data_IF_256747838227
#
_entry.id   IF_256747838227
#
_cell.length_a   1.000
_cell.length_b   1.000
_cell.length_c   1.000
_cell.angle_alpha   90.00
_cell.angle_beta   90.00
_cell.angle_gamma   90.00
#
_symmetry.space_group_name_H-M   'P 1'
#
loop_
_entity.id
_entity.type
_entity.pdbx_description
1 polymer ?
#
# COMPACT_ATOMS: atom_id res chain seq x y z
N UNK A 1 24.87 -21.91 44.09
CA UNK A 1 23.81 -21.02 43.84
C UNK A 1 25.08 -19.95 42.91
N UNK A 2 24.79 -20.43 41.81
CA UNK A 2 25.53 -20.15 40.59
C UNK A 2 24.98 -18.86 40.26
N UNK A 3 25.69 -17.86 40.34
CA UNK A 3 25.50 -16.42 39.86
C UNK A 3 25.94 -16.35 38.05
N UNK A 4 24.80 -16.25 37.76
CA UNK A 4 25.47 -16.10 35.91
C UNK A 4 25.78 -14.53 35.40
N UNK A 5 26.65 -14.13 35.32
CA UNK A 5 27.54 -13.05 34.83
C UNK A 5 26.67 -12.33 33.13
N UNK A 6 26.27 -11.71 33.03
CA UNK A 6 25.23 -10.86 31.94
C UNK A 6 26.06 -10.58 31.16
N UNK A 7 27.22 -11.21 29.99
CA UNK A 7 27.45 -10.22 28.74
C UNK A 7 27.07 -9.58 28.04
N UNK A 8 26.92 -8.68 27.50
CA UNK A 8 26.37 -7.65 26.18
C UNK A 8 26.84 -8.79 25.15
N UNK A 9 25.77 -8.89 24.32
CA UNK A 9 25.90 -9.34 22.91
C UNK A 9 26.68 -8.42 22.23
N UNK A 10 28.00 -9.15 21.41
CA UNK A 10 28.58 -8.35 20.38
C UNK A 10 27.47 -7.77 19.66
N UNK A 11 27.44 -6.47 18.91
CA UNK A 11 27.15 -5.60 17.91
C UNK A 11 27.43 -6.77 16.83
N UNK A 12 26.66 -7.09 15.56
CA UNK A 12 26.85 -7.97 14.38
C UNK A 12 26.70 -6.49 13.47
N UNK A 13 26.72 -5.86 12.76
CA UNK A 13 26.60 -4.75 11.59
C UNK A 13 25.79 -5.54 11.05
N UNK A 14 24.81 -5.51 10.45
CA UNK A 14 23.68 -5.81 9.20
C UNK A 14 24.32 -5.67 8.28
N UNK A 15 24.91 -6.79 7.66
CA UNK A 15 25.96 -6.58 6.17
C UNK A 15 25.20 -6.32 5.06
N UNK A 16 25.08 -5.25 4.59
CA UNK A 16 24.82 -4.81 2.95
C UNK A 16 24.76 -6.23 2.40
N UNK A 17 23.23 -6.34 1.96
CA UNK A 17 22.74 -6.73 0.62
C UNK A 17 23.52 -5.96 -0.57
N UNK A 18 24.67 -6.85 -1.35
CA UNK A 18 24.93 -5.94 -2.58
C UNK A 18 23.31 -6.34 -3.47
N UNK A 19 23.18 -5.03 -4.17
CA UNK A 19 22.20 -5.14 -5.12
C UNK A 19 23.27 -5.29 -6.71
N UNK A 20 22.72 -6.57 -6.32
CA UNK A 20 24.08 -7.07 -7.83
C UNK A 20 23.50 -6.11 -8.97
N UNK A 21 24.63 -5.37 -9.26
CA UNK A 21 24.72 -4.79 -10.69
C UNK A 21 24.87 -5.91 -11.97
N UNK A 22 23.72 -5.91 -12.62
CA UNK A 22 24.01 -6.14 -13.50
C UNK A 22 22.61 -5.47 -14.45
N UNK A 23 22.39 -3.90 -14.05
CA UNK A 23 21.32 -3.32 -15.29
C UNK A 23 22.15 -3.60 -16.26
N UNK A 24 21.98 -4.41 -17.52
CA UNK A 24 21.76 -4.45 -18.68
C UNK A 24 20.60 -3.26 -19.36
N UNK A 25 20.98 -3.09 -20.09
CA UNK A 25 20.14 -1.63 -20.78
C UNK A 25 18.50 -2.77 -20.84
N UNK A 26 17.41 -2.61 -20.02
CA UNK A 26 16.49 -3.31 -19.88
C UNK A 26 15.62 -2.88 -20.97
N UNK A 27 15.74 -2.85 -22.44
CA UNK A 27 14.68 -2.82 -22.86
C UNK A 27 13.53 -3.82 -23.22
N UNK A 28 12.27 -3.87 -22.89
CA UNK A 28 10.71 -4.98 -23.37
C UNK A 28 10.93 -5.92 -24.51
N UNK A 29 11.79 -7.24 -23.95
CA UNK A 29 11.65 -8.09 -24.55
C UNK A 29 10.36 -8.41 -25.56
N UNK A 30 9.97 -7.63 -26.46
CA UNK A 30 8.81 -8.31 -27.25
C UNK A 30 9.13 -9.80 -28.02
N UNK A 31 8.26 -11.14 -27.46
CA UNK A 31 8.18 -12.08 -28.38
C UNK A 31 9.49 -13.27 -27.81
N UNK A 32 8.96 -13.29 -26.26
CA UNK A 32 9.62 -14.41 -25.88
C UNK A 32 8.54 -15.00 -24.62
N UNK A 33 7.54 -14.49 -24.03
CA UNK A 33 6.83 -14.68 -22.73
C UNK A 33 6.44 -16.17 -22.96
N UNK A 34 5.86 -17.03 -23.88
CA UNK A 34 5.25 -18.26 -24.10
C UNK A 34 6.71 -19.45 -23.76
N UNK A 35 7.85 -18.63 -24.50
CA UNK A 35 8.90 -19.49 -24.34
C UNK A 35 9.92 -19.03 -23.08
N UNK A 36 9.38 -18.00 -22.84
CA UNK A 36 9.97 -18.52 -21.24
C UNK A 36 9.15 -18.89 -20.02
N UNK A 37 8.00 -18.71 -20.27
CA UNK A 37 6.31 -19.36 -19.65
C UNK A 37 6.64 -20.99 -19.30
N UNK A 38 7.12 -21.45 -20.60
CA UNK A 38 6.82 -22.84 -20.35
C UNK A 38 8.30 -23.18 -20.31
N UNK A 39 9.31 -22.74 -20.14
CA UNK A 39 11.33 -23.31 -19.81
C UNK A 39 10.69 -23.85 -18.69
N UNK A 40 11.35 -25.54 -18.78
CA UNK A 40 10.88 -26.38 -17.16
C UNK A 40 12.21 -26.37 -16.29
N UNK A 41 13.17 -25.03 -16.56
CA UNK A 41 13.88 -24.27 -15.43
C UNK A 41 13.65 -23.48 -14.98
N UNK A 42 12.19 -22.77 -15.33
CA UNK A 42 11.68 -22.14 -14.54
C UNK A 42 11.22 -22.14 -13.06
N UNK A 43 11.43 -21.33 -11.82
CA UNK A 43 10.81 -21.74 -10.71
C UNK A 43 9.41 -22.22 -10.49
N UNK A 44 8.87 -22.64 -9.60
CA UNK A 44 7.85 -22.55 -9.23
C UNK A 44 6.80 -21.50 -9.16
N UNK A 45 7.13 -20.27 -8.37
CA UNK A 45 7.02 -19.08 -8.10
C UNK A 45 7.19 -18.00 -9.51
N UNK A 46 8.22 -18.50 -10.54
CA UNK A 46 7.88 -17.38 -11.63
C UNK A 46 6.82 -18.21 -13.17
N UNK A 47 6.50 -20.01 -12.66
CA UNK A 47 5.45 -20.06 -13.61
C UNK A 47 4.21 -19.58 -12.52
N UNK A 48 3.89 -19.65 -11.52
CA UNK A 48 3.17 -19.25 -11.18
C UNK A 48 2.44 -18.14 -11.16
N UNK A 49 3.31 -17.09 -11.66
CA UNK A 49 3.34 -15.43 -12.06
C UNK A 49 2.86 -15.59 -13.57
N UNK A 50 3.67 -16.85 -14.29
CA UNK A 50 3.06 -16.36 -15.53
C UNK A 50 2.03 -17.11 -15.93
N UNK A 51 1.16 -18.07 -14.80
CA UNK A 51 -0.19 -18.71 -14.75
C UNK A 51 -0.87 -17.66 -14.68
N UNK A 52 -0.87 -16.56 -13.52
CA UNK A 52 -1.78 -15.14 -13.04
C UNK A 52 -1.97 -14.70 -14.52
N UNK A 53 -0.17 -14.49 -14.83
CA UNK A 53 -0.75 -13.44 -16.80
C UNK A 53 -1.46 -13.73 -17.43
N UNK A 54 -1.22 -15.12 -17.78
CA UNK A 54 -2.26 -15.99 -18.79
C UNK A 54 -3.82 -15.68 -17.96
N UNK A 55 -4.28 -16.63 -17.09
CA UNK A 55 -5.80 -15.70 -17.00
C UNK A 55 -5.88 -14.30 -16.68
N UNK A 56 -4.88 -13.41 -16.87
CA UNK A 56 -5.60 -12.22 -16.15
C UNK A 56 -5.94 -11.54 -18.03
N UNK A 57 -4.80 -12.10 -19.00
CA UNK A 57 -5.07 -11.37 -20.54
C UNK A 57 -6.02 -12.43 -21.16
N UNK A 58 -6.60 -13.95 -20.51
CA UNK A 58 -7.63 -14.65 -21.50
C UNK A 58 -8.66 -14.00 -21.10
N UNK A 59 -9.05 -13.07 -20.76
CA UNK A 59 -10.29 -12.15 -21.33
C UNK A 59 -10.27 -11.18 -22.50
N UNK A 60 -8.93 -10.95 -22.63
CA UNK A 60 -8.71 -9.95 -23.38
C UNK A 60 -8.96 -10.82 -24.74
N UNK A 61 -7.96 -11.81 -24.58
CA UNK A 61 -7.92 -12.66 -26.12
C UNK A 61 -9.06 -12.93 -26.39
N UNK A 62 -10.00 -13.66 -25.44
CA UNK A 62 -11.25 -14.18 -26.27
C UNK A 62 -12.29 -13.27 -26.56
N UNK A 63 -12.25 -11.75 -26.00
CA UNK A 63 -12.56 -10.71 -26.56
C UNK A 63 -12.92 -10.19 -28.34
N UNK A 64 -11.27 -10.39 -28.10
CA UNK A 64 -10.39 -10.36 -29.57
C UNK A 64 -10.90 -10.74 -30.54
N UNK A 65 -10.69 -12.21 -30.24
CA UNK A 65 -11.16 -13.40 -30.72
C UNK A 65 -12.63 -13.61 -31.28
N UNK A 66 -13.44 -13.16 -30.11
CA UNK A 66 -15.01 -13.26 -30.11
C UNK A 66 -15.17 -14.54 -29.51
N UNK A 67 -14.65 -14.82 -29.17
CA UNK A 67 -15.11 -16.07 -27.76
C UNK A 67 -15.55 -16.15 -26.69
N UNK A 68 -17.27 -16.23 -26.71
CA UNK A 68 -18.09 -16.06 -25.53
C UNK A 68 -17.90 -17.60 -25.00
N UNK A 69 -17.88 -17.47 -23.40
CA UNK A 69 -17.93 -18.32 -22.88
C UNK A 69 -18.46 -17.64 -21.13
N UNK A 70 -19.29 -18.56 -20.86
CA UNK A 70 -20.18 -18.28 -19.59
C UNK A 70 -19.28 -18.79 -18.43
N UNK A 71 -19.32 -17.74 -17.46
CA UNK A 71 -18.03 -17.55 -16.93
C UNK A 71 -19.09 -18.40 -15.60
N UNK A 72 -18.75 -19.59 -15.06
CA UNK A 72 -18.57 -20.07 -13.64
C UNK A 72 -17.95 -19.64 -12.87
N UNK A 73 -18.58 -18.53 -11.56
CA UNK A 73 -17.88 -18.07 -10.45
C UNK A 73 -18.11 -19.14 -9.40
N UNK A 74 -18.66 -20.16 -9.44
CA UNK A 74 -18.58 -21.10 -8.16
C UNK A 74 -17.22 -22.46 -9.42
N UNK A 75 -17.03 -22.73 -9.71
CA UNK A 75 -16.02 -23.40 -10.56
C UNK A 75 -14.55 -22.36 -10.14
N UNK A 76 -14.86 -21.32 -10.65
CA UNK A 76 -13.28 -20.28 -10.17
C UNK A 76 -12.84 -20.42 -8.67
N UNK A 77 -14.16 -20.11 -7.85
CA UNK A 77 -13.72 -20.04 -6.47
C UNK A 77 -13.61 -21.09 -5.96
N UNK A 78 -13.80 -22.02 -6.18
CA UNK A 78 -13.46 -23.70 -5.82
C UNK A 78 -11.67 -23.53 -6.01
N UNK A 79 -11.28 -23.02 -7.39
CA UNK A 79 -10.38 -23.17 -8.05
C UNK A 79 -8.93 -22.66 -7.50
N UNK A 80 -9.61 -21.37 -7.39
CA UNK A 80 -8.44 -20.61 -6.37
C UNK A 80 -8.80 -21.37 -5.17
N UNK A 81 -9.49 -21.42 -4.38
CA UNK A 81 -9.32 -21.86 -2.80
C UNK A 81 -8.81 -23.76 -2.92
N UNK A 82 -8.40 -23.91 -4.10
CA UNK A 82 -7.93 -25.45 -3.97
C UNK A 82 -6.14 -24.78 -3.90
N UNK A 83 -5.96 -24.43 -5.21
CA UNK A 83 -4.66 -23.58 -5.59
C UNK A 83 -4.23 -22.77 -4.12
N UNK A 84 -5.19 -22.23 -3.28
CA UNK A 84 -4.36 -21.89 -2.11
C UNK A 84 -4.08 -22.80 -0.92
N UNK A 85 -4.86 -24.05 -0.79
CA UNK A 85 -4.69 -25.18 0.17
C UNK A 85 -3.46 -25.85 -0.34
N UNK A 86 -2.80 -25.62 -1.17
CA UNK A 86 -1.88 -26.81 -1.59
C UNK A 86 -0.65 -25.88 -2.18
N UNK A 87 0.09 -26.67 -0.87
CA UNK A 87 1.38 -25.50 -1.07
C UNK A 87 2.41 -26.06 -2.37
N UNK A 88 2.36 -27.31 -3.42
CA UNK A 88 2.53 -27.74 -3.29
C UNK A 88 2.23 -27.94 -5.37
N UNK A 89 1.10 -26.64 -4.85
CA UNK A 89 -0.04 -26.39 -6.59
C UNK A 89 1.44 -26.27 -7.52
N UNK A 90 1.20 -27.01 -8.77
CA UNK A 90 2.18 -26.67 -10.32
C UNK A 90 1.10 -26.07 -11.14
N UNK A 91 1.29 -24.97 -11.66
CA UNK A 91 1.22 -24.13 -12.39
C UNK A 91 0.74 -24.74 -13.85
N UNK A 92 -0.87 -24.95 -14.39
CA UNK A 92 -0.83 -26.03 -15.29
C UNK A 92 -2.02 -24.75 -16.50
N UNK A 93 -0.86 -24.55 -17.50
CA UNK A 93 -0.96 -24.08 -18.33
C UNK A 93 -0.23 -24.69 -19.73
N UNK A 94 -1.19 -24.81 -20.94
CA UNK A 94 -0.15 -24.38 -21.68
C UNK A 94 0.71 -23.83 -22.92
N UNK A 95 1.70 -24.26 -23.69
CA UNK A 95 1.80 -23.43 -24.28
C UNK A 95 1.26 -23.03 -25.45
N UNK A 96 0.17 -23.15 -25.99
CA UNK A 96 -0.97 -22.06 -26.75
C UNK A 96 -1.57 -21.40 -25.66
N UNK A 97 -2.07 -21.38 -24.45
CA UNK A 97 -2.48 -20.79 -23.81
C UNK A 97 -1.79 -19.40 -23.27
N UNK A 98 -0.12 -19.50 -23.11
CA UNK A 98 0.78 -18.70 -22.85
C UNK A 98 0.71 -18.08 -24.55
N UNK A 99 0.51 -18.47 -25.37
CA UNK A 99 0.67 -17.66 -27.11
C UNK A 99 -0.30 -16.65 -27.00
N UNK A 100 -1.41 -17.31 -26.44
CA UNK A 100 -2.84 -16.12 -26.27
C UNK A 100 -2.58 -15.43 -25.44
N UNK A 101 -1.74 -15.04 -23.91
CA UNK A 101 -1.44 -14.12 -23.45
C UNK A 101 -0.17 -13.47 -24.19
N UNK A 102 0.50 -13.98 -25.00
CA UNK A 102 1.33 -13.42 -25.64
C UNK A 102 1.14 -12.48 -26.91
N UNK A 103 0.24 -12.87 -27.42
CA UNK A 103 -0.62 -12.15 -28.32
C UNK A 103 -1.09 -10.93 -28.28
N UNK A 104 -1.60 -10.99 -26.83
CA UNK A 104 -2.65 -9.65 -26.30
C UNK A 104 -1.93 -8.73 -25.28
N UNK A 105 -0.42 -9.22 -25.05
CA UNK A 105 0.01 -8.95 -23.72
C UNK A 105 0.50 -6.70 -23.99
N UNK A 106 0.71 -6.89 -25.59
CA UNK A 106 0.55 -5.20 -25.90
C UNK A 106 -0.12 -4.60 -25.47
N UNK A 107 -1.23 -4.83 -25.90
CA UNK A 107 -2.64 -4.14 -25.09
C UNK A 107 -2.96 -4.09 -23.54
N UNK A 108 -2.27 -4.12 -22.89
CA UNK A 108 -2.52 -4.40 -22.02
C UNK A 108 -1.56 -3.40 -21.15
N UNK A 109 -2.99 -2.65 -20.29
CA UNK A 109 -2.51 -1.57 -19.54
C UNK A 109 -2.44 -1.61 -18.35
N UNK A 110 -3.22 -2.76 -17.31
CA UNK A 110 -3.22 -3.12 -16.40
C UNK A 110 -3.01 -4.35 -15.75
N UNK A 111 -2.52 -4.85 -14.60
CA UNK A 111 -2.63 -6.18 -14.03
C UNK A 111 -2.96 -5.45 -12.88
N UNK A 112 -4.21 -7.06 -12.83
CA UNK A 112 -4.55 -6.95 -11.24
C UNK A 112 -5.43 -8.47 -10.51
N UNK A 113 -5.08 -8.68 -9.39
CA UNK A 113 -4.99 -9.80 -8.95
C UNK A 113 -6.50 -9.42 -8.04
N UNK A 114 -7.67 -10.39 -7.83
CA UNK A 114 -9.14 -9.89 -8.03
C UNK A 114 -9.03 -10.60 -6.58
N UNK A 115 -8.79 -11.96 -6.16
CA UNK A 115 -8.95 -12.51 -4.90
C UNK A 115 -8.50 -12.88 -4.02
N UNK A 116 -8.75 -12.83 -3.00
CA UNK A 116 -8.02 -13.46 -1.57
C UNK A 116 -7.83 -14.48 -1.17
N UNK A 117 -8.93 -15.36 -1.71
CA UNK A 117 -8.79 -17.16 -1.38
C UNK A 117 -7.71 -18.17 -2.35
N UNK A 118 -6.14 -17.27 -2.78
CA UNK A 118 -5.99 -17.78 -3.75
C UNK A 118 -4.40 -18.02 -3.04
N UNK A 119 -3.46 -19.02 -4.02
CA UNK A 119 -1.74 -19.11 -3.89
C UNK A 119 -1.32 -17.59 -3.73
N UNK A 120 -0.26 -17.57 -2.62
CA UNK A 120 -0.22 -16.32 -2.59
C UNK A 120 1.43 -15.66 -3.64
N UNK A 121 1.15 -14.66 -4.48
CA UNK A 121 2.14 -14.16 -5.35
C UNK A 121 3.96 -13.83 -4.67
N UNK A 122 4.82 -14.88 -5.65
CA UNK A 122 5.71 -14.21 -4.31
C UNK A 122 7.17 -13.97 -5.82
N UNK A 123 6.79 -13.46 -6.96
CA UNK A 123 7.62 -13.28 -7.99
C UNK A 123 6.76 -12.66 -9.02
N UNK A 124 7.52 -11.75 -9.52
CA UNK A 124 6.96 -10.39 -10.61
C UNK A 124 7.78 -10.21 -11.70
N UNK A 125 8.44 -11.40 -11.83
CA UNK A 125 9.89 -11.73 -13.25
C UNK A 125 9.02 -11.70 -14.10
N UNK A 126 7.92 -12.03 -14.48
CA UNK A 126 6.90 -11.54 -15.62
C UNK A 126 6.83 -10.34 -16.29
N UNK A 127 6.47 -9.47 -15.18
CA UNK A 127 6.39 -8.13 -15.66
C UNK A 127 7.56 -7.38 -16.64
N UNK A 128 8.85 -8.21 -16.84
CA UNK A 128 9.76 -7.73 -17.85
C UNK A 128 9.00 -7.98 -19.25
N UNK A 129 7.70 -8.65 -19.05
CA UNK A 129 7.48 -9.47 -20.85
C UNK A 129 5.69 -8.22 -20.91
N UNK A 130 5.57 -7.72 -19.74
CA UNK A 130 4.26 -6.74 -19.79
C UNK A 130 4.82 -5.28 -20.19
N UNK A 131 4.02 -4.94 -21.46
CA UNK A 131 4.51 -3.59 -21.85
C UNK A 131 4.22 -2.59 -20.16
N UNK A 132 4.83 -1.27 -20.61
CA UNK A 132 4.86 -0.43 -19.38
C UNK A 132 3.66 0.41 -18.66
N UNK A 133 2.76 -0.68 -17.74
CA UNK A 133 1.94 -0.62 -17.14
C UNK A 133 1.18 0.74 -16.48
N UNK A 134 0.01 0.70 -17.00
CA UNK A 134 -0.62 2.26 -16.17
C UNK A 134 -0.86 1.92 -14.83
N UNK A 135 -1.31 0.59 -14.25
CA UNK A 135 -1.52 0.54 -12.92
C UNK A 135 -1.40 -0.90 -12.80
N UNK A 136 -1.07 -1.51 -11.40
CA UNK A 136 -0.45 -2.54 -11.02
C UNK A 136 -1.69 -2.86 -9.72
N UNK A 137 -2.18 -3.70 -9.34
CA UNK A 137 -3.07 -4.23 -8.43
C UNK A 137 -2.80 -5.73 -7.68
N UNK A 138 -2.04 -6.23 -7.00
CA UNK A 138 -2.08 -7.30 -6.33
C UNK A 138 -2.59 -7.14 -5.00
N UNK A 139 -2.99 -8.52 -4.96
CA UNK A 139 -3.63 -9.14 -3.83
C UNK A 139 -3.71 -10.71 -3.30
N UNK A 140 -3.00 -10.66 -1.63
CA UNK A 140 -2.26 -12.01 -1.25
C UNK A 140 -0.73 -11.98 -1.66
N UNK A 141 0.00 -11.41 -1.09
CA UNK A 141 1.38 -11.95 -1.65
C UNK A 141 2.38 -11.68 -0.66
N UNK A 142 3.80 -12.72 -1.10
CA UNK A 142 4.88 -12.66 -0.26
C UNK A 142 6.10 -12.28 -0.97
N UNK A 143 6.11 -11.16 -1.32
CA UNK A 143 6.86 -10.97 -2.45
C UNK A 143 8.47 -9.99 -2.01
N UNK A 144 9.51 -10.42 -1.96
CA UNK A 144 10.46 -10.34 -1.37
C UNK A 144 11.86 -9.71 -2.39
N UNK A 145 11.53 -9.91 -3.57
CA UNK A 145 12.19 -9.13 -4.66
C UNK A 145 10.71 -8.77 -5.42
N UNK A 146 11.43 -7.00 -5.01
CA UNK A 146 9.97 -5.83 -5.87
C UNK A 146 10.96 -5.13 -6.88
N UNK A 147 12.15 -5.75 -7.10
CA UNK A 147 13.18 -5.34 -8.57
C UNK A 147 12.11 -4.91 -9.73
N UNK A 148 11.34 -6.26 -10.19
CA UNK A 148 10.69 -6.41 -11.28
C UNK A 148 9.68 -5.07 -11.76
N UNK A 149 9.42 -4.15 -10.51
CA UNK A 149 8.78 -3.56 -10.84
C UNK A 149 9.01 -2.11 -11.48
N UNK A 150 10.73 -2.07 -11.40
CA UNK A 150 11.71 -0.97 -12.50
C UNK A 150 11.18 -1.33 -13.94
N UNK A 151 11.08 -2.64 -14.38
CA UNK A 151 9.93 -2.15 -15.97
C UNK A 151 8.76 -1.63 -15.92
N UNK A 152 8.58 -1.11 -14.85
CA UNK A 152 6.63 -0.26 -15.09
C UNK A 152 6.74 0.73 -14.72
N UNK A 153 7.83 1.83 -15.87
CA UNK A 153 8.19 3.17 -15.31
C UNK A 153 6.91 4.18 -15.69
N UNK A 154 5.76 3.52 -15.75
CA UNK A 154 4.72 4.47 -16.48
C UNK A 154 3.58 4.40 -15.70
N UNK A 155 3.61 3.54 -14.46
CA UNK A 155 3.02 3.30 -13.39
C UNK A 155 2.65 5.13 -12.89
N UNK A 156 1.08 5.26 -12.82
CA UNK A 156 0.17 5.95 -12.18
C UNK A 156 -0.45 5.65 -10.85
N UNK A 157 -1.08 4.03 -11.34
CA UNK A 157 -1.59 3.22 -10.22
C UNK A 157 -0.68 2.18 -9.14
N UNK A 158 -0.61 2.03 -7.81
CA UNK A 158 0.31 0.69 -7.61
C UNK A 158 -0.68 0.71 -6.08
N UNK A 159 -1.16 -0.56 -6.29
CA UNK A 159 -1.91 -0.92 -4.83
C UNK A 159 -1.50 -2.19 -4.75
N UNK A 160 -0.83 -2.73 -3.06
CA UNK A 160 -1.01 -4.19 -2.86
C UNK A 160 -1.53 -4.11 -1.58
N UNK A 161 -2.42 -5.15 -1.22
CA UNK A 161 -2.37 -6.05 -0.44
C UNK A 161 -2.48 -7.25 0.37
N UNK A 162 -2.36 -7.57 1.58
CA UNK A 162 -1.99 -8.26 2.16
C UNK A 162 -0.98 -8.71 1.84
N UNK A 163 0.49 -8.03 1.54
CA UNK A 163 1.78 -8.76 1.87
C UNK A 163 2.16 -8.78 2.56
N UNK A 164 2.67 -10.17 3.03
CA UNK A 164 2.83 -10.62 3.95
C UNK A 164 4.33 -10.38 4.79
N UNK A 165 5.54 -10.56 3.58
CA UNK A 165 6.70 -10.60 3.37
C UNK A 165 8.02 -9.12 3.01
N UNK A 166 6.86 -8.44 2.59
CA UNK A 166 7.95 -7.63 2.13
C UNK A 166 8.66 -6.32 3.34
N UNK A 167 9.80 -6.23 2.94
CA UNK A 167 11.13 -5.98 4.05
C UNK A 167 11.65 -4.52 3.59
N UNK A 168 11.93 -4.13 2.25
CA UNK A 168 12.14 -3.04 1.53
C UNK A 168 11.22 -2.64 -0.05
N UNK A 169 11.07 -1.41 -0.14
CA UNK A 169 9.77 -0.79 -0.61
C UNK A 169 10.66 0.14 -1.67
N UNK A 170 11.97 0.53 -1.39
CA UNK A 170 13.01 1.60 -1.57
C UNK A 170 13.01 1.63 -3.41
N UNK A 171 12.43 0.83 -3.89
CA UNK A 171 12.12 0.57 -5.17
C UNK A 171 11.21 1.59 -5.65
N UNK A 172 10.08 1.63 -5.01
CA UNK A 172 8.94 2.20 -5.09
C UNK A 172 9.26 3.88 -5.36
N UNK A 173 10.46 4.19 -4.67
CA UNK A 173 10.77 5.69 -5.35
C UNK A 173 11.42 5.89 -6.50
N UNK A 174 11.42 5.19 -7.28
CA UNK A 174 11.94 4.87 -8.59
C UNK A 174 10.74 5.50 -10.06
N UNK A 175 9.83 5.15 -9.46
CA UNK A 175 8.17 4.81 -10.08
C UNK A 175 7.71 6.44 -10.26
N UNK A 176 8.22 7.71 -10.71
CA UNK A 176 8.32 9.24 -10.50
C UNK A 176 7.30 9.61 -10.70
N UNK A 177 6.30 8.25 -11.71
CA UNK A 177 4.71 8.73 -12.41
C UNK A 177 3.69 8.19 -11.34
N UNK A 178 3.78 7.91 -10.54
CA UNK A 178 3.03 7.58 -9.58
C UNK A 178 2.32 8.59 -8.87
N UNK A 179 0.97 8.13 -8.90
CA UNK A 179 -0.09 9.53 -8.75
C UNK A 179 -1.35 8.94 -7.47
N UNK A 180 -1.26 7.41 -7.19
CA UNK A 180 -1.72 6.93 -6.35
C UNK A 180 -1.61 5.94 -6.11
N UNK A 181 -1.34 5.42 -4.59
CA UNK A 181 -0.74 4.25 -4.11
C UNK A 181 -0.84 3.57 -2.82
N UNK A 182 -1.92 2.39 -2.74
CA UNK A 182 -2.53 1.56 -1.60
C UNK A 182 -1.09 0.56 -0.79
N UNK A 183 -0.92 0.67 -0.07
CA UNK A 183 0.08 -0.12 0.61
C UNK A 183 -0.61 -0.73 2.02
N UNK A 184 -1.36 -2.12 1.52
CA UNK A 184 -1.80 -2.42 2.86
C UNK A 184 -0.80 -3.72 3.40
N UNK A 185 -0.12 -3.76 4.36
CA UNK A 185 1.01 -4.45 4.51
C UNK A 185 0.91 -5.50 5.49
N UNK A 186 0.78 -6.11 5.92
CA UNK A 186 0.74 -7.32 6.81
C UNK A 186 1.80 -7.65 7.62
N UNK A 187 3.32 -6.69 7.72
CA UNK A 187 4.31 -6.43 8.04
C UNK A 187 4.47 -5.17 9.04
N UNK A 188 5.56 -5.05 9.96
CA UNK A 188 5.49 -4.09 10.88
C UNK A 188 5.79 -2.69 10.20
N UNK A 189 6.70 -2.57 9.52
CA UNK A 189 7.27 -1.63 9.04
C UNK A 189 8.78 -1.53 8.13
N UNK A 190 8.15 -1.53 6.75
CA UNK A 190 9.12 -1.64 5.31
C UNK A 190 9.68 -0.40 5.61
N UNK A 191 10.65 -1.14 5.03
CA UNK A 191 11.83 0.60 4.43
C UNK A 191 11.03 1.14 3.30
N UNK A 192 10.21 2.59 3.64
CA UNK A 192 9.62 3.40 2.54
C UNK A 192 10.98 4.71 2.21
N UNK A 193 11.86 4.54 2.33
CA UNK A 193 12.86 5.37 2.01
C UNK A 193 13.13 5.78 0.39
N UNK A 194 13.03 6.81 -0.06
CA UNK A 194 12.80 7.52 -1.57
C UNK A 194 11.75 7.52 -1.92
N UNK A 195 10.37 7.63 -1.23
CA UNK A 195 9.19 7.90 -1.51
C UNK A 195 9.15 9.31 -1.58
N UNK A 196 10.54 9.98 -0.62
CA UNK A 196 10.09 11.62 -0.87
C UNK A 196 10.18 12.02 -2.48
N UNK A 197 10.84 11.47 -3.20
CA UNK A 197 11.11 11.17 -5.17
C UNK A 197 9.58 11.45 -5.57
N UNK A 198 8.73 10.90 -5.01
CA UNK A 198 7.36 10.72 -5.67
C UNK A 198 6.79 12.14 -6.03
N UNK A 199 7.62 12.99 -6.71
CA UNK A 199 6.94 14.26 -6.83
C UNK A 199 5.70 14.89 -7.63
N UNK A 200 4.63 12.93 -8.32
CA UNK A 200 3.43 13.30 -8.96
C UNK A 200 2.50 12.45 -7.63
N UNK A 201 2.68 11.99 -6.58
CA UNK A 201 2.58 11.05 -5.64
C UNK A 201 1.51 12.14 -4.76
N UNK A 202 -0.33 11.86 -5.19
CA UNK A 202 -1.56 12.57 -4.46
C UNK A 202 -2.34 11.89 -3.55
N UNK A 203 -2.29 10.35 -4.07
CA UNK A 203 -3.12 9.79 -2.94
C UNK A 203 -2.33 9.13 -2.19
N UNK A 204 -1.87 8.89 -0.77
CA UNK A 204 -1.43 7.41 -0.38
C UNK A 204 -2.57 7.50 1.01
N UNK A 205 -2.50 5.87 0.33
CA UNK A 205 -3.18 4.94 1.61
C UNK A 205 -2.07 4.13 2.23
N UNK A 206 -1.51 3.97 3.48
CA UNK A 206 -1.06 2.96 4.16
C UNK A 206 -1.89 2.33 5.12
N UNK A 207 -1.64 1.28 5.13
CA UNK A 207 -2.26 -0.04 6.43
C UNK A 207 -1.24 -0.33 6.50
N UNK A 208 -0.63 -0.20 8.21
CA UNK A 208 0.42 -0.69 8.26
C UNK A 208 1.04 0.00 9.31
N UNK A 209 2.27 -0.18 10.28
CA UNK A 209 2.81 1.11 10.97
C UNK A 209 3.32 2.22 11.00
N UNK A 210 3.09 3.36 11.54
CA UNK A 210 3.83 4.41 11.05
C UNK A 210 5.05 4.53 11.04
N UNK A 211 5.99 3.51 11.82
CA UNK A 211 7.52 3.81 12.16
C UNK A 211 8.31 3.31 10.76
N UNK A 212 7.36 3.18 9.61
CA UNK A 212 7.67 2.58 8.16
C UNK A 212 8.21 4.50 7.59
N UNK A 213 7.60 5.06 8.46
CA UNK A 213 8.04 6.83 7.78
C UNK A 213 9.05 7.67 8.51
N UNK A 214 9.91 6.74 10.00
CA UNK A 214 10.54 7.85 10.69
C UNK A 214 11.46 8.43 9.50
N UNK A 215 11.85 7.55 8.49
CA UNK A 215 12.79 8.13 7.81
C UNK A 215 12.92 8.57 6.26
N UNK A 216 11.56 9.09 6.11
CA UNK A 216 10.55 10.01 5.09
C UNK A 216 10.39 11.16 5.47
N UNK A 217 11.27 12.28 5.16
CA UNK A 217 10.58 13.84 5.71
C UNK A 217 10.05 14.14 5.22
N UNK A 218 9.79 14.18 3.49
CA UNK A 218 8.67 14.86 3.12
C UNK A 218 7.78 14.40 1.90
N UNK A 219 6.74 14.34 2.10
CA UNK A 219 5.79 13.68 0.36
C UNK A 219 5.74 14.99 -0.12
N UNK A 220 6.04 15.87 -0.80
CA UNK A 220 5.76 17.08 -1.44
C UNK A 220 4.29 17.35 -2.12
N UNK A 221 4.00 16.17 -2.99
CA UNK A 221 2.61 16.32 -3.39
C UNK A 221 1.53 15.87 -2.90
N UNK A 222 1.67 15.33 -1.60
CA UNK A 222 0.22 14.23 -0.96
C UNK A 222 -0.73 15.52 -0.88
N UNK A 223 -1.93 14.98 -1.14
CA UNK A 223 -2.68 15.47 -0.94
C UNK A 223 -4.05 15.30 0.11
N UNK A 224 -4.14 13.91 -0.04
CA UNK A 224 -4.76 12.84 0.77
C UNK A 224 -4.16 11.36 1.21
N UNK A 225 -3.93 11.55 2.53
CA UNK A 225 -2.94 10.44 3.25
C UNK A 225 -3.80 10.14 4.32
N UNK A 226 -4.29 8.22 3.98
CA UNK A 226 -4.70 8.22 5.15
C UNK A 226 -3.99 6.73 5.87
N UNK A 227 -3.70 6.61 7.07
CA UNK A 227 -3.13 5.63 7.54
C UNK A 227 -4.18 4.75 8.44
N UNK A 228 -4.15 3.68 8.47
CA UNK A 228 -4.88 2.47 8.54
C UNK A 228 -4.53 1.72 9.52
N UNK A 229 -5.13 1.23 10.73
CA UNK A 229 -4.62 0.00 11.41
C UNK A 229 -4.70 -1.16 11.23
N UNK A 230 -3.25 -2.19 11.41
CA UNK A 230 -3.94 -3.54 11.50
C UNK A 230 -3.66 -4.14 12.91
N UNK A 231 -4.57 -4.83 13.26
CA UNK A 231 -4.75 -5.33 14.36
C UNK A 231 -3.44 -6.43 15.41
N UNK A 232 -2.78 -6.89 14.41
CA UNK A 232 -1.40 -7.62 14.55
C UNK A 232 -0.13 -6.47 14.91
N UNK A 233 -0.13 -5.81 14.68
CA UNK A 233 0.82 -4.59 15.02
C UNK A 233 0.40 -3.80 15.66
N UNK A 234 -0.09 -3.11 16.89
CA UNK A 234 -0.65 -2.41 17.16
C UNK A 234 0.17 -1.65 18.31
N UNK A 235 1.21 -0.65 17.51
CA UNK A 235 1.80 0.09 17.75
C UNK A 235 0.94 1.37 17.58
N UNK A 236 0.40 2.45 18.53
CA UNK A 236 -0.09 3.67 18.30
C UNK A 236 0.55 4.44 17.69
N UNK A 237 0.31 5.71 17.04
CA UNK A 237 0.78 7.37 16.61
C UNK A 237 1.15 7.46 17.44
N UNK A 238 2.15 7.62 18.35
CA UNK A 238 2.60 7.77 19.73
C UNK A 238 2.16 10.02 19.51
N UNK A 239 3.05 10.57 18.25
CA UNK A 239 2.59 11.47 17.56
C UNK A 239 2.46 11.85 16.71
N UNK A 240 1.95 13.35 15.72
CA UNK A 240 1.64 12.93 14.71
C UNK A 240 3.09 13.91 14.08
N UNK A 241 3.88 14.03 14.38
CA UNK A 241 5.42 14.61 14.09
C UNK A 241 5.88 13.94 14.03
N UNK A 242 5.87 12.02 14.18
CA UNK A 242 6.34 10.73 13.22
C UNK A 242 6.02 10.89 11.98
N UNK A 243 4.91 11.44 11.36
CA UNK A 243 4.63 11.52 9.97
C UNK A 243 5.64 12.35 8.76
N UNK A 244 6.01 12.12 7.53
CA UNK A 244 6.31 13.07 7.09
C UNK A 244 5.99 14.87 6.80
N UNK A 245 6.25 15.41 6.36
CA UNK A 245 5.78 17.08 5.87
C UNK A 245 5.27 16.75 4.42
N UNK A 246 3.84 17.49 4.59
CA UNK A 246 2.82 16.78 3.64
C UNK A 246 2.28 18.34 3.17
N UNK A 247 3.41 19.19 2.72
CA UNK A 247 3.11 20.70 2.27
C UNK A 247 1.61 21.46 1.74
N UNK A 248 0.95 19.80 0.76
CA UNK A 248 -0.04 19.95 -0.04
C UNK A 248 -1.18 19.18 0.57
N UNK A 249 -0.98 19.16 2.31
CA UNK A 249 -1.85 18.19 2.43
C UNK A 249 -3.76 18.41 2.77
N UNK A 250 -4.84 18.45 2.42
CA UNK A 250 -5.99 18.59 2.10
C UNK A 250 -6.82 17.62 2.99
N UNK A 251 -6.37 16.13 3.08
CA UNK A 251 -7.49 15.16 3.89
C UNK A 251 -6.72 14.42 4.37
N UNK A 252 -6.47 14.24 5.53
CA UNK A 252 -5.77 13.27 6.28
C UNK A 252 -7.32 12.46 7.58
N UNK A 253 -6.44 11.15 7.75
CA UNK A 253 -7.23 10.24 7.98
C UNK A 253 -6.06 9.20 9.09
N UNK A 254 -6.34 9.61 10.30
CA UNK A 254 -5.44 8.94 11.12
C UNK A 254 -6.30 7.78 12.10
N UNK A 255 -5.62 6.80 11.87
CA UNK A 255 -6.11 5.76 13.29
C UNK A 255 -5.09 5.00 14.01
N UNK A 256 -5.58 4.75 15.47
CA UNK A 256 -5.13 4.17 16.19
C UNK A 256 -3.88 5.59 17.02
N UNK A 257 -4.08 6.48 17.09
CA UNK A 257 -3.07 7.85 17.25
C UNK A 257 -3.63 8.10 19.07
N UNK A 258 -2.51 8.27 19.61
CA UNK A 258 -2.44 9.01 21.18
C UNK A 258 -2.08 10.60 21.47
N UNK A 259 -1.75 10.87 20.56
CA UNK A 259 -1.23 12.31 21.06
C UNK A 259 -1.66 13.41 19.67
N UNK A 260 -1.95 14.39 19.58
CA UNK A 260 -2.25 15.10 18.15
C UNK A 260 -1.13 16.28 17.62
N UNK A 261 0.05 16.17 19.03
CA UNK A 261 1.40 17.68 18.84
C UNK A 261 1.59 17.18 17.78
N UNK A 262 2.07 18.25 16.68
CA UNK A 262 2.30 18.38 15.12
C UNK A 262 1.33 18.06 13.96
N UNK A 263 0.36 17.99 14.21
CA UNK A 263 -0.82 18.21 13.54
C UNK A 263 -1.27 19.78 12.97
N UNK A 264 -0.60 20.61 13.51
CA UNK A 264 -0.77 22.13 13.14
C UNK A 264 -0.06 22.36 11.94
N UNK A 265 1.09 21.71 11.93
CA UNK A 265 1.78 21.63 10.45
C UNK A 265 1.34 21.22 9.31
N UNK A 266 0.01 20.72 9.17
CA UNK A 266 -0.33 20.72 7.97
C UNK A 266 -1.76 21.67 7.99
N UNK A 267 -1.25 23.07 8.03
CA UNK A 267 -1.88 24.24 7.81
C UNK A 267 -3.17 24.43 6.91
N UNK A 268 -3.40 23.78 5.61
CA UNK A 268 -4.13 23.55 4.05
C UNK A 268 -4.75 22.41 4.56
N UNK A 269 -4.89 21.69 6.26
CA UNK A 269 -5.77 20.44 5.75
C UNK A 269 -7.39 21.05 5.93
N UNK A 270 -8.31 20.42 5.35
CA UNK A 270 -10.11 20.65 4.88
C UNK A 270 -10.71 19.43 5.62
N UNK A 271 -10.01 18.36 5.75
CA UNK A 271 -10.77 16.94 6.08
C UNK A 271 -9.92 16.27 6.90
N UNK A 272 -10.43 16.32 8.81
CA UNK A 272 -9.38 15.60 9.06
C UNK A 272 -10.36 14.12 9.53
N UNK A 273 -9.65 13.14 10.28
CA UNK A 273 -10.37 11.92 10.67
C UNK A 273 -9.45 11.25 11.61
N UNK A 274 -9.83 11.62 12.85
CA UNK A 274 -8.46 11.02 13.80
C UNK A 274 -9.69 9.49 14.59
N UNK A 275 -8.88 8.74 14.99
CA UNK A 275 -9.55 7.65 15.72
C UNK A 275 -7.73 7.60 16.55
N UNK A 276 -8.43 7.18 17.81
CA UNK A 276 -7.29 6.84 18.87
C UNK A 276 -7.99 7.58 20.32
N UNK A 277 -7.00 7.73 21.59
CA UNK A 277 -6.86 7.67 22.61
C UNK A 277 -6.14 9.22 22.70
N UNK A 278 -6.47 9.66 22.36
CA UNK A 278 -5.92 11.38 23.01
C UNK A 278 -6.67 11.69 23.95
N UNK A 279 -5.96 12.81 24.50
CA UNK A 279 -6.36 13.60 26.32
C UNK A 279 -6.57 14.71 25.59
N UNK A 280 -5.94 15.49 24.37
CA UNK A 280 -5.78 17.15 24.27
C UNK A 280 -6.34 17.30 22.49
N UNK A 281 -7.29 18.42 22.60
CA UNK A 281 -8.06 19.03 21.45
C UNK A 281 -6.67 19.90 21.02
N UNK A 282 -5.95 20.65 21.78
CA UNK A 282 -5.19 22.00 21.64
C UNK A 282 -4.99 21.88 20.57
N UNK A 283 -4.08 20.95 19.76
CA UNK A 283 -3.64 21.21 18.66
C UNK A 283 -4.14 21.48 17.53
N UNK A 284 -5.30 21.09 17.49
CA UNK A 284 -6.79 20.89 16.21
C UNK A 284 -7.26 22.70 15.91
N UNK A 285 -6.95 23.89 17.03
CA UNK A 285 -7.17 24.58 16.99
C UNK A 285 -6.28 25.89 16.21
N UNK A 286 -5.32 25.18 15.82
CA UNK A 286 -4.19 25.61 14.96
C UNK A 286 -4.59 25.48 13.21
N UNK A 287 -5.77 24.46 13.18
CA UNK A 287 -5.94 24.01 11.76
C UNK A 287 -7.21 25.07 11.35
N UNK A 288 -6.81 25.96 10.91
CA UNK A 288 -7.93 27.13 10.37
C UNK A 288 -8.60 26.72 9.27
N UNK A 289 -7.87 26.22 8.02
CA UNK A 289 -8.85 25.28 7.00
C UNK A 289 -10.06 24.49 7.28
N UNK A 290 -9.94 23.75 8.70
CA UNK A 290 -10.69 22.41 8.56
C UNK A 290 -11.80 23.11 8.09
N UNK A 291 -12.74 22.25 7.60
CA UNK A 291 -14.13 22.23 7.25
C UNK A 291 -15.27 20.86 7.85
N UNK A 292 -13.80 19.60 7.95
CA UNK A 292 -14.86 18.47 7.99
C UNK A 292 -14.10 17.67 9.19
N UNK A 293 -14.81 17.52 10.57
CA UNK A 293 -13.78 17.11 11.65
C UNK A 293 -14.74 15.65 12.26
N UNK A 294 -13.77 14.71 12.16
CA UNK A 294 -14.59 13.28 12.46
C UNK A 294 -13.41 13.08 13.69
N UNK A 295 -14.20 12.94 14.92
CA UNK A 295 -13.22 12.52 16.30
C UNK A 295 -14.07 11.20 16.77
N UNK A 296 -13.23 10.01 16.89
CA UNK A 296 -13.44 8.73 17.15
C UNK A 296 -12.40 8.41 18.68
N UNK A 297 -13.62 7.83 19.52
CA UNK A 297 -12.66 7.64 20.96
C UNK A 297 -11.85 9.03 21.50
N UNK A 298 -10.62 8.82 22.09
CA UNK A 298 -10.29 10.05 23.08
C UNK A 298 -10.89 9.72 24.46
N UNK A 299 -9.60 10.36 24.71
CA UNK A 299 -9.67 10.54 26.68
C UNK A 299 -9.85 11.91 27.03
N UNK A 300 -10.00 12.74 25.92
CA UNK A 300 -10.43 14.24 26.10
C UNK A 300 -10.95 14.75 27.15
N UNK A 301 -11.28 16.01 27.77
CA UNK A 301 -12.21 16.20 28.66
C UNK A 301 -12.75 17.11 28.17
N UNK A 302 -12.61 17.91 26.98
CA UNK A 302 -13.16 19.10 26.93
C UNK A 302 -13.13 19.13 25.04
N UNK A 303 -13.99 19.77 24.37
CA UNK A 303 -14.24 19.85 22.68
C UNK A 303 -13.64 21.73 22.40
N UNK A 304 -13.82 22.20 23.93
CA UNK A 304 -13.78 23.53 23.75
C UNK A 304 -12.66 24.29 22.66
N UNK A 305 -11.22 23.22 22.12
CA UNK A 305 -10.29 23.98 20.96
C UNK A 305 -11.30 24.20 20.05
N UNK A 306 -12.33 23.16 19.89
CA UNK A 306 -12.51 23.18 18.98
C UNK A 306 -14.07 24.42 17.82
N UNK A 307 -14.16 25.11 19.26
CA UNK A 307 -15.16 26.09 18.96
C UNK A 307 -14.68 27.19 18.35
N UNK A 308 -13.34 27.60 18.41
CA UNK A 308 -12.32 28.37 17.46
C UNK A 308 -12.05 27.91 16.13
N UNK A 309 -12.74 26.79 15.66
CA UNK A 309 -12.69 26.94 14.12
C UNK A 309 -13.07 27.65 13.32
N UNK A 310 -12.60 28.58 12.56
CA UNK A 310 -13.52 29.54 11.78
C UNK A 310 -14.37 29.03 10.93
N UNK A 311 -13.76 27.69 10.19
CA UNK A 311 -14.48 27.45 9.16
C UNK A 311 -14.81 25.69 8.41
N UNK A 312 -14.80 25.80 10.55
CA UNK A 312 -15.52 24.12 10.30
C UNK A 312 -16.96 23.91 10.53
N UNK A 313 -17.61 22.94 9.54
CA UNK A 313 -18.93 23.03 8.95
C UNK A 313 -19.68 21.69 9.15
N UNK A 314 -18.88 20.64 9.65
CA UNK A 314 -19.10 19.47 10.24
C UNK A 314 -18.15 18.75 10.90
N UNK A 315 -19.14 18.42 12.46
CA UNK A 315 -18.46 17.88 13.30
C UNK A 315 -19.13 16.30 13.55
N UNK A 316 -18.25 15.21 13.50
CA UNK A 316 -19.06 14.33 14.25
C UNK A 316 -18.24 13.87 14.74
N UNK A 317 -18.35 13.54 16.50
CA UNK A 317 -17.73 13.07 17.82
C UNK A 317 -18.57 11.64 18.00
N UNK A 318 -17.48 10.77 18.57
CA UNK A 318 -17.98 9.31 19.03
C UNK A 318 -16.73 9.12 20.11
N UNK A 319 -17.75 9.51 20.98
CA UNK A 319 -16.86 9.20 22.49
C UNK A 319 -17.96 8.14 23.43
N UNK A 320 -16.98 7.94 23.86
CA UNK A 320 -17.88 6.71 24.65
C UNK A 320 -18.63 7.25 26.03
N UNK A 321 -18.11 8.59 26.72
CA UNK A 321 -18.81 9.40 27.26
C UNK A 321 -19.28 10.57 26.08
N UNK A 322 -20.57 11.11 26.13
CA UNK A 322 -21.07 12.38 25.18
C UNK A 322 -19.93 13.37 25.89
N UNK A 323 -19.25 14.26 25.25
CA UNK A 323 -18.18 15.74 25.95
C UNK A 323 -19.22 16.56 25.82
N UNK A 324 -19.13 17.54 26.61
CA UNK A 324 -20.00 18.58 27.17
C UNK A 324 -19.67 19.72 25.77
N UNK A 325 -21.03 20.05 24.69
CA UNK A 325 -20.81 20.53 23.60
C UNK A 325 -21.44 22.02 23.92
N UNK A 326 -21.79 22.48 24.98
CA UNK A 326 -21.70 23.93 25.32
C UNK A 326 -20.63 24.88 25.02
N UNK A 327 -18.95 24.57 24.50
CA UNK A 327 -18.33 25.39 23.88
C UNK A 327 -18.40 26.02 22.70
N UNK A 328 -19.51 24.77 21.83
CA UNK A 328 -19.65 25.41 20.06
C UNK A 328 -20.41 25.74 20.10
N UNK A 329 -22.05 26.91 20.91
CA UNK A 329 -22.34 27.64 20.79
C UNK A 329 -22.34 28.78 20.18
N UNK A 330 -20.87 28.82 20.52
CA UNK A 330 -20.07 30.30 19.86
C UNK A 330 -19.18 29.58 18.48
N UNK A 331 -19.11 28.39 17.81
CA UNK A 331 -19.05 28.11 16.42
C UNK A 331 -19.58 28.92 15.45
N UNK A 332 -18.65 29.84 14.59
CA UNK A 332 -18.80 30.66 13.66
C UNK A 332 -20.13 30.01 12.38
N UNK A 333 -19.63 28.59 12.19
CA UNK A 333 -20.40 27.71 10.88
C UNK A 333 -21.05 26.66 11.31
N UNK A 334 -20.95 26.35 12.42
CA UNK A 334 -21.18 24.60 12.92
C UNK A 334 -22.43 24.87 12.74
#
# INVERSE_FOLDING_TARGET
>A
MNSVTWQPGVDTPLTKFPFRRTMLRMTAASGNFAAWACDPRRTLEERFGAELLIEHTLGLWRNKHGIKVETNYQAEQLRLKERSLDPAHQPDYSREDAGHAEEVLPELKKFSLSFNDDRPLRDLSFLRFCPPLEAIELRQTEIRDWSPLLFQTALTKFDVWRDQVVRDLRVLGRLTRLQSMHLYLSVPWPDLRGLENLTELRDLHYNGNVLAFRDVPVLPKVRVFEIGHLGSFDIPLRTVHDLPAMPELHRLKLDNTTELDGIERYTKLLNLEVYGYFTDLTPLAALKELTHLTISGGNYETIAPLARLPNLRRLTVRHEVPPDFTPLADAPRL
#
